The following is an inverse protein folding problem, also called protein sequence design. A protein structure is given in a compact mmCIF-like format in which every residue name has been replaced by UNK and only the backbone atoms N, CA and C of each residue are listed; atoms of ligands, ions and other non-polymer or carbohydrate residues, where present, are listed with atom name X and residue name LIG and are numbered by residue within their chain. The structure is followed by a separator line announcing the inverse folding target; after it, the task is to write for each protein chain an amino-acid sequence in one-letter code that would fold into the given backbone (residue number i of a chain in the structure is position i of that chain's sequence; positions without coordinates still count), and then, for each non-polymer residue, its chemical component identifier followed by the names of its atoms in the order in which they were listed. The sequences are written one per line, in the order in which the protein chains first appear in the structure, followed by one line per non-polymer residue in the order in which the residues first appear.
data_IF_150176820119
#
_entry.id   IF_150176820119
#
_cell.length_a   1.000
_cell.length_b   1.000
_cell.length_c   1.000
_cell.angle_alpha   90.00
_cell.angle_beta   90.00
_cell.angle_gamma   90.00
#
_symmetry.space_group_name_H-M   'P 1'
#
loop_
_entity.id
_entity.type
_entity.pdbx_description
1 polymer ?
#
# COMPACT_ATOMS: atom_id res chain seq x y z
N UNK A 1 4.78 -20.45 43.77
CA UNK A 1 5.39 -19.05 42.97
C UNK A 1 4.25 -18.75 42.05
N UNK A 2 3.20 -17.33 42.74
CA UNK A 2 2.25 -16.97 41.56
C UNK A 2 3.64 -15.71 40.42
N UNK A 3 3.11 -16.10 39.52
CA UNK A 3 4.01 -15.78 37.73
C UNK A 3 3.39 -14.31 38.21
N UNK A 4 4.43 -13.48 38.86
CA UNK A 4 4.42 -12.21 39.02
C UNK A 4 4.53 -11.75 37.97
N UNK A 5 4.04 -10.68 36.83
CA UNK A 5 4.66 -10.08 35.48
C UNK A 5 5.59 -9.21 35.89
N UNK A 6 6.66 -8.80 35.25
CA UNK A 6 8.17 -8.32 35.25
C UNK A 6 7.96 -6.77 35.33
N UNK A 7 6.93 -5.90 35.23
CA UNK A 7 6.56 -5.21 35.45
C UNK A 7 5.97 -4.37 36.84
N UNK A 8 5.13 -4.91 37.37
CA UNK A 8 4.30 -5.30 38.47
C UNK A 8 5.34 -5.62 39.83
N UNK A 9 5.93 -6.83 39.29
CA UNK A 9 7.25 -7.12 40.47
C UNK A 9 8.09 -5.65 40.61
N UNK A 10 8.86 -5.11 39.59
CA UNK A 10 9.74 -3.58 39.60
C UNK A 10 8.84 -2.77 40.62
N UNK A 11 7.79 -2.80 40.33
CA UNK A 11 6.93 -1.79 40.77
C UNK A 11 6.81 -2.21 42.72
N UNK A 12 7.03 -3.57 42.93
CA UNK A 12 6.20 -3.76 44.03
C UNK A 12 4.91 -4.19 44.11
N UNK A 13 3.86 -3.88 43.16
CA UNK A 13 3.12 -4.89 43.12
C UNK A 13 2.67 -5.88 42.81
N UNK A 14 1.32 -6.10 43.22
CA UNK A 14 0.86 -8.25 43.20
C UNK A 14 -0.24 -7.87 41.38
N UNK A 15 -0.86 -8.68 41.03
CA UNK A 15 -1.57 -9.12 39.71
C UNK A 15 -3.13 -8.13 40.48
N UNK A 16 -3.34 -8.49 41.74
CA UNK A 16 -5.10 -7.49 42.12
C UNK A 16 -4.66 -5.66 42.21
N UNK A 17 -3.76 -5.46 42.21
CA UNK A 17 -3.72 -4.07 42.38
C UNK A 17 -4.64 -3.17 41.30
N UNK A 18 -4.80 -1.97 41.43
CA UNK A 18 -5.83 -0.81 41.11
C UNK A 18 -4.94 0.21 40.63
N UNK A 19 -5.52 1.13 39.60
CA UNK A 19 -4.66 2.32 39.06
C UNK A 19 -4.30 3.47 39.66
N UNK A 20 -4.96 3.38 40.88
CA UNK A 20 -4.63 4.04 42.43
C UNK A 20 -3.27 3.59 42.83
N UNK A 21 -3.29 2.66 42.81
CA UNK A 21 -2.06 2.04 43.36
C UNK A 21 -0.56 2.10 42.91
N UNK A 22 -0.78 1.29 41.49
CA UNK A 22 0.22 1.58 40.14
C UNK A 22 0.58 3.32 40.22
N UNK A 23 -0.02 4.48 40.42
CA UNK A 23 0.36 5.69 40.93
C UNK A 23 0.87 6.38 42.19
N UNK A 24 0.52 5.09 43.05
CA UNK A 24 1.51 5.56 44.45
C UNK A 24 2.30 4.78 44.64
N UNK A 25 2.63 3.69 43.75
CA UNK A 25 3.91 3.11 43.82
C UNK A 25 5.03 3.84 42.78
N UNK A 26 4.45 4.33 41.55
CA UNK A 26 5.56 5.08 40.48
C UNK A 26 5.70 6.61 41.36
N UNK A 27 4.76 7.36 41.99
CA UNK A 27 5.68 8.49 42.79
C UNK A 27 6.41 8.23 44.13
N UNK A 28 6.27 6.94 44.51
CA UNK A 28 7.59 6.53 45.60
C UNK A 28 8.74 6.40 44.92
N UNK A 29 8.19 5.30 43.80
CA UNK A 29 9.88 5.03 43.20
C UNK A 29 10.38 6.38 42.24
N UNK A 30 9.83 7.17 42.13
CA UNK A 30 10.16 8.35 41.25
C UNK A 30 11.06 9.50 42.40
N UNK A 31 10.53 9.19 43.19
CA UNK A 31 11.44 10.46 44.33
C UNK A 31 12.71 9.71 45.00
N UNK A 32 12.87 8.41 44.32
CA UNK A 32 14.35 8.03 44.73
C UNK A 32 15.28 7.93 43.49
N UNK A 33 14.90 8.24 42.22
CA UNK A 33 15.83 8.44 41.73
C UNK A 33 15.99 9.67 41.13
N UNK A 34 17.62 10.08 40.87
CA UNK A 34 17.32 11.47 40.65
C UNK A 34 17.45 11.69 38.78
N UNK A 35 16.68 12.24 38.88
CA UNK A 35 16.32 12.56 37.04
C UNK A 35 17.47 13.14 36.36
N UNK A 36 18.34 13.51 36.93
CA UNK A 36 19.12 14.61 35.95
C UNK A 36 20.91 13.56 35.94
N UNK A 37 20.85 12.82 36.97
CA UNK A 37 22.18 11.20 36.87
C UNK A 37 21.23 10.80 36.25
N UNK A 38 20.33 10.39 36.88
CA UNK A 38 20.01 8.31 36.30
C UNK A 38 18.62 8.43 35.73
N UNK A 39 19.02 8.86 34.08
CA UNK A 39 17.96 8.85 33.41
C UNK A 39 17.61 7.38 33.00
N UNK A 40 18.85 6.59 32.67
CA UNK A 40 18.14 5.14 32.78
C UNK A 40 17.18 4.59 33.84
N UNK A 41 17.75 4.74 34.49
CA UNK A 41 16.74 4.12 35.99
C UNK A 41 15.12 4.97 35.82
N UNK A 42 15.10 6.14 35.45
CA UNK A 42 13.48 6.78 34.91
C UNK A 42 12.96 6.32 33.60
N UNK A 43 13.99 5.99 32.98
CA UNK A 43 12.78 5.58 31.58
C UNK A 43 12.50 4.08 31.83
N UNK A 44 13.31 3.39 32.24
CA UNK A 44 13.26 1.85 33.16
C UNK A 44 11.69 1.64 34.21
N UNK A 45 11.70 2.84 34.78
CA UNK A 45 10.37 2.92 36.13
C UNK A 45 9.20 3.91 34.91
N UNK A 46 9.58 4.59 34.15
CA UNK A 46 8.96 4.83 33.30
C UNK A 46 7.74 3.89 32.70
N UNK A 47 8.67 3.16 31.40
CA UNK A 47 8.35 2.18 30.94
C UNK A 47 7.49 1.01 31.77
N UNK A 48 8.09 0.52 32.91
CA UNK A 48 7.33 0.29 33.80
C UNK A 48 5.67 0.44 34.30
N UNK A 49 5.71 1.81 34.83
CA UNK A 49 4.37 2.25 34.80
C UNK A 49 3.22 2.09 33.59
N UNK A 50 3.98 2.66 32.68
CA UNK A 50 3.38 2.48 31.44
C UNK A 50 2.49 1.37 31.02
N UNK A 51 3.53 0.09 30.94
CA UNK A 51 2.87 -1.07 30.97
C UNK A 51 2.22 -1.70 31.91
N UNK A 52 2.28 -1.29 33.42
CA UNK A 52 1.05 -1.60 34.26
C UNK A 52 -0.19 -1.09 34.19
N UNK A 53 -0.45 0.14 33.57
CA UNK A 53 -1.24 0.82 33.17
C UNK A 53 -1.90 0.27 32.12
N UNK A 54 -1.21 0.01 31.07
CA UNK A 54 -1.86 -0.46 29.62
C UNK A 54 -2.36 -2.57 30.22
N UNK A 55 -1.29 -2.53 30.94
CA UNK A 55 -2.21 -4.36 31.28
C UNK A 55 -3.30 -4.12 31.81
N UNK A 56 -3.35 -2.70 33.23
CA UNK A 56 -4.61 -2.98 33.93
C UNK A 56 -6.08 -2.33 32.60
N UNK A 57 -5.72 -1.38 31.74
CA UNK A 57 -6.85 -1.62 30.69
C UNK A 57 -7.35 -2.45 30.09
N UNK A 58 -6.11 -3.33 29.75
CA UNK A 58 -6.50 -4.46 28.71
C UNK A 58 -7.54 -5.84 29.98
N UNK A 59 -7.12 -5.70 31.20
CA UNK A 59 -8.09 -6.33 32.03
C UNK A 59 -9.26 -5.79 32.21
N UNK A 60 -9.43 -4.53 32.27
CA UNK A 60 -10.77 -4.19 32.33
C UNK A 60 -11.70 -3.92 31.46
N UNK A 61 -10.94 -3.76 30.56
CA UNK A 61 -11.53 -4.34 29.00
C UNK A 61 -12.24 -6.05 28.59
N UNK A 62 -11.48 -7.05 29.12
CA UNK A 62 -11.94 -8.28 29.15
C UNK A 62 -12.71 -8.72 30.24
N UNK A 63 -12.63 -8.12 31.11
CA UNK A 63 -13.54 -8.14 32.52
C UNK A 63 -15.21 -7.18 31.58
N UNK A 64 -15.46 -6.70 31.03
CA UNK A 64 -16.67 -5.79 30.39
C UNK A 64 -17.06 -7.07 29.18
N UNK A 65 -15.91 -7.45 28.19
CA UNK A 65 -16.32 -8.25 27.01
C UNK A 65 -16.82 -9.59 27.52
N UNK A 66 -16.40 -10.07 28.85
CA UNK A 66 -16.43 -11.19 29.28
C UNK A 66 -18.18 -10.70 30.02
N UNK A 67 -18.61 -9.93 30.29
CA UNK A 67 -19.92 -9.58 31.30
C UNK A 67 -20.92 -9.11 30.55
N UNK A 68 -21.44 -9.29 29.05
CA UNK A 68 -22.17 -9.28 27.47
C UNK A 68 -22.82 -9.85 27.87
N UNK A 69 -23.98 -10.33 28.93
CA UNK A 69 -25.46 -10.61 28.49
C UNK A 69 -25.99 -9.34 29.93
N UNK A 70 -27.43 -8.79 29.39
CA UNK A 70 -28.01 -8.04 29.56
C UNK A 70 -28.75 -8.08 30.70
N UNK A 71 -28.51 -7.28 32.02
CA UNK A 71 -29.49 -7.67 33.02
C UNK A 71 -30.29 -6.21 33.75
N UNK A 72 -30.93 -5.93 33.65
CA UNK A 72 -32.12 -4.99 33.73
C UNK A 72 -32.09 -3.97 34.90
N UNK A 73 -31.97 -2.49 34.56
CA UNK A 73 -32.32 -1.41 35.10
C UNK A 73 -33.04 -1.81 36.37
N UNK A 74 -32.39 -1.73 37.64
CA UNK A 74 -33.43 -1.23 39.09
C UNK A 74 -33.02 0.04 39.79
N UNK A 75 -34.00 0.55 40.71
CA UNK A 75 -32.80 1.97 41.01
C UNK A 75 -32.16 2.16 42.71
N UNK A 76 -31.47 2.99 42.58
CA UNK A 76 -30.94 3.56 44.14
C UNK A 76 -31.78 3.38 45.39
N UNK A 77 -31.43 2.81 46.24
CA UNK A 77 -32.28 2.93 47.84
C UNK A 77 -31.27 4.31 48.26
N UNK A 78 -32.25 5.33 48.32
CA UNK A 78 -32.01 6.07 49.69
C UNK A 78 -31.48 5.76 51.20
N UNK A 79 -30.57 6.18 51.28
CA UNK A 79 -29.78 5.42 52.51
C UNK A 79 -30.70 7.15 53.55
N UNK A 80 -31.29 6.45 54.97
CA UNK A 80 -31.74 7.57 56.25
C UNK A 80 -30.29 7.91 56.47
N UNK A 81 -30.61 9.39 56.53
CA UNK A 81 -30.17 9.90 57.76
C UNK A 81 -29.90 9.59 59.80
N UNK A 82 -29.11 9.14 60.13
CA UNK A 82 -28.62 9.19 61.31
C UNK A 82 -27.31 10.44 61.61
N UNK A 83 -27.87 10.97 62.20
CA UNK A 83 -27.04 12.36 62.99
C UNK A 83 -26.53 11.64 63.93
N UNK A 84 -25.41 12.65 64.08
CA UNK A 84 -24.57 12.93 65.50
C UNK A 84 -23.83 14.27 65.02
N UNK A 85 -23.92 15.77 65.37
CA UNK A 85 -23.34 16.63 65.33
C UNK A 85 -21.60 16.12 65.99
N UNK A 86 -20.57 16.26 64.95
CA UNK A 86 -19.40 16.43 65.56
C UNK A 86 -18.72 17.51 65.25
N UNK A 87 -18.60 18.26 65.91
CA UNK A 87 -18.10 19.75 65.81
C UNK A 87 -16.47 19.37 65.77
N UNK A 88 -15.33 19.53 64.56
CA UNK A 88 -15.01 19.51 64.78
C UNK A 88 -13.87 21.03 65.47
N UNK A 89 -12.95 21.12 66.70
CA UNK A 89 -12.48 22.33 66.69
C UNK A 89 -11.73 23.24 65.74
N UNK A 90 -12.06 24.16 65.35
CA UNK A 90 -11.34 24.90 64.49
C UNK A 90 -9.81 25.22 65.34
N UNK A 91 -8.71 24.39 64.37
CA UNK A 91 -7.46 24.86 64.79
C UNK A 91 -6.99 26.27 63.69
N UNK A 92 -7.43 27.13 64.22
CA UNK A 92 -6.63 28.46 63.33
C UNK A 92 -5.41 27.85 62.89
N UNK A 93 -5.69 27.70 61.17
CA UNK A 93 -4.52 27.94 60.67
C UNK A 93 -5.27 29.08 59.09
N UNK A 94 -5.40 29.95 58.73
CA UNK A 94 -5.62 31.00 58.28
C UNK A 94 -5.42 30.30 56.74
N UNK A 95 -6.73 30.05 55.69
CA UNK A 95 -5.81 29.61 54.87
C UNK A 95 -5.86 30.56 54.14
N UNK A 96 -4.78 31.43 53.89
CA UNK A 96 -4.26 31.91 53.08
C UNK A 96 -4.66 31.39 51.80
N UNK A 97 -5.37 32.32 50.71
CA UNK A 97 -5.97 31.70 49.90
C UNK A 97 -5.00 30.72 49.00
N UNK A 98 -5.42 29.54 49.18
CA UNK A 98 -5.35 28.07 48.04
C UNK A 98 -6.11 28.59 46.98
N UNK A 99 -5.35 29.31 46.20
CA UNK A 99 -5.40 28.90 44.74
C UNK A 99 -5.85 27.41 44.52
N UNK A 100 -6.87 27.22 44.21
CA UNK A 100 -7.48 26.04 43.80
C UNK A 100 -6.54 25.61 42.48
N UNK A 101 -5.91 24.07 42.60
CA UNK A 101 -4.93 23.91 41.56
C UNK A 101 -6.57 24.47 40.08
N UNK A 102 -5.86 25.29 39.25
CA UNK A 102 -6.24 25.75 38.64
C UNK A 102 -6.74 24.01 37.65
N UNK A 103 -7.59 23.91 37.28
CA UNK A 103 -7.94 22.68 36.26
C UNK A 103 -7.90 23.52 35.24
N UNK A 104 -6.41 23.30 34.55
CA UNK A 104 -6.44 23.48 33.24
C UNK A 104 -7.17 22.74 33.10
N UNK A 105 -8.20 22.99 31.74
CA UNK A 105 -9.64 22.37 31.31
C UNK A 105 -8.17 21.65 29.91
N UNK A 106 -7.79 20.64 30.34
CA UNK A 106 -7.00 19.75 29.16
C UNK A 106 -7.85 19.47 27.98
N UNK A 107 -7.54 20.29 27.67
CA UNK A 107 -8.72 19.78 25.71
C UNK A 107 -8.23 18.17 26.00
N UNK A 108 -8.96 17.75 25.42
CA UNK A 108 -9.31 16.04 25.68
C UNK A 108 -8.58 15.58 23.64
N UNK A 109 -6.72 14.93 24.03
CA UNK A 109 -6.48 15.07 22.92
C UNK A 109 -7.25 14.36 21.88
N UNK A 110 -7.77 13.44 22.24
CA UNK A 110 -8.43 12.39 21.14
C UNK A 110 -9.33 14.22 20.34
N UNK A 111 -10.17 14.72 20.67
CA UNK A 111 -11.20 15.94 20.28
C UNK A 111 -10.22 16.33 19.37
N UNK A 112 -9.38 17.05 19.64
CA UNK A 112 -8.36 17.58 18.85
C UNK A 112 -8.08 17.17 17.55
N UNK A 113 -7.67 15.78 17.82
CA UNK A 113 -7.28 15.06 17.01
C UNK A 113 -8.13 14.86 15.86
N UNK A 114 -9.49 14.84 16.32
CA UNK A 114 -10.34 14.66 15.64
C UNK A 114 -11.01 15.79 14.54
N UNK A 115 -10.98 17.02 15.37
CA UNK A 115 -11.03 18.31 15.02
C UNK A 115 -10.35 18.24 13.06
N UNK A 116 -9.08 18.32 13.43
CA UNK A 116 -7.96 18.33 12.64
C UNK A 116 -8.36 17.46 11.28
N UNK A 117 -8.82 16.29 12.00
CA UNK A 117 -9.14 15.30 10.42
C UNK A 117 -10.08 16.02 10.10
N UNK A 118 -11.50 16.41 10.59
CA UNK A 118 -12.31 16.99 9.98
C UNK A 118 -11.77 18.16 8.96
N UNK A 119 -10.96 18.67 9.39
CA UNK A 119 -10.44 19.68 8.47
C UNK A 119 -9.69 19.24 7.23
N UNK A 120 -9.07 18.31 7.74
CA UNK A 120 -8.20 17.58 6.40
C UNK A 120 -8.89 16.81 5.61
N UNK A 121 -10.20 16.22 6.14
CA UNK A 121 -10.80 16.05 4.84
C UNK A 121 -11.65 16.71 4.13
N UNK A 122 -12.14 17.77 4.92
CA UNK A 122 -12.44 19.32 3.72
C UNK A 122 -11.64 19.26 2.49
N UNK A 123 -10.50 19.71 2.81
CA UNK A 123 -9.38 19.97 2.36
C UNK A 123 -9.23 18.86 0.68
N UNK A 124 -9.03 17.79 1.44
CA UNK A 124 -8.95 16.70 0.83
C UNK A 124 -10.06 16.31 -0.06
N UNK A 125 -11.27 16.63 0.09
CA UNK A 125 -12.59 17.07 -0.56
C UNK A 125 -12.33 18.08 -1.51
N UNK A 126 -11.54 19.26 -0.97
CA UNK A 126 -11.76 20.17 -2.33
C UNK A 126 -10.39 19.78 -3.13
N UNK A 127 -9.60 19.39 -3.12
CA UNK A 127 -8.29 18.46 -3.83
C UNK A 127 -9.03 17.88 -4.67
N UNK A 128 -10.00 16.96 -4.77
CA UNK A 128 -10.63 15.80 -5.42
C UNK A 128 -11.27 16.88 -6.28
N UNK A 129 -12.04 18.00 -6.17
CA UNK A 129 -12.84 18.86 -7.04
C UNK A 129 -11.94 19.67 -8.10
N UNK A 130 -10.71 20.08 -7.26
CA UNK A 130 -9.48 20.63 -8.32
C UNK A 130 -9.16 19.83 -9.55
N UNK A 131 -9.75 18.80 -9.33
CA UNK A 131 -9.15 17.22 -10.05
C UNK A 131 -6.79 17.23 -9.88
N UNK A 132 -6.76 17.57 -8.79
CA UNK A 132 -5.33 17.16 -7.99
C UNK A 132 -5.48 15.70 -8.01
N UNK A 133 -6.17 15.10 -8.54
CA UNK A 133 -6.34 13.51 -8.08
C UNK A 133 -4.64 12.83 -9.00
N UNK A 134 -4.03 13.20 -9.06
CA UNK A 134 -2.44 12.51 -9.93
C UNK A 134 -1.10 13.39 -9.50
N UNK A 135 -1.78 14.44 -8.36
CA UNK A 135 -0.55 15.68 -8.07
C UNK A 135 -0.22 15.52 -6.85
N UNK A 136 0.82 14.50 -6.36
CA UNK A 136 1.07 13.96 -4.73
C UNK A 136 1.44 15.42 -3.69
N UNK A 137 1.86 17.02 -4.72
CA UNK A 137 2.37 18.32 -3.58
C UNK A 137 1.16 18.82 -3.63
N UNK A 138 -0.10 19.07 -3.70
CA UNK A 138 -0.96 19.69 -2.83
C UNK A 138 -1.23 18.41 -1.98
N UNK A 139 -1.18 17.71 -1.79
CA UNK A 139 -1.96 16.38 -0.84
C UNK A 139 -0.87 16.01 -0.10
N UNK A 140 0.42 16.77 -0.01
CA UNK A 140 1.93 16.68 0.82
C UNK A 140 1.54 17.79 1.68
N UNK A 141 0.95 19.18 1.13
CA UNK A 141 0.69 20.42 1.52
C UNK A 141 -0.18 20.43 2.72
N UNK A 142 -1.45 19.67 1.88
CA UNK A 142 -2.85 19.49 3.11
C UNK A 142 -2.22 18.83 4.53
N UNK A 143 -1.69 17.58 4.06
CA UNK A 143 -1.46 17.11 5.37
C UNK A 143 -0.17 17.55 6.22
N UNK A 144 0.57 18.28 5.38
CA UNK A 144 1.48 19.14 6.06
C UNK A 144 1.09 20.40 7.17
N UNK A 145 0.29 20.88 6.38
CA UNK A 145 -0.85 21.70 7.14
C UNK A 145 -1.56 21.42 7.80
N UNK A 146 -2.01 20.07 8.51
CA UNK A 146 -2.68 19.66 9.29
C UNK A 146 -1.78 19.86 10.69
N UNK A 147 -0.63 18.95 10.11
CA UNK A 147 0.60 18.88 11.37
C UNK A 147 1.04 20.12 12.09
N UNK A 148 1.37 20.92 11.05
CA UNK A 148 1.62 22.78 11.70
C UNK A 148 0.32 23.18 12.61
N UNK A 149 -0.76 22.75 12.57
CA UNK A 149 -1.91 23.02 13.42
C UNK A 149 -1.26 23.05 15.02
N UNK A 150 -1.85 24.23 15.54
CA UNK A 150 -1.74 24.15 17.27
C UNK A 150 -2.15 23.37 18.65
N UNK A 151 -3.32 22.64 17.30
CA UNK A 151 -4.53 21.46 18.12
C UNK A 151 -3.12 20.38 17.88
N UNK A 152 -2.11 19.94 17.14
CA UNK A 152 -1.62 19.21 17.38
C UNK A 152 -0.05 19.26 18.19
N UNK A 153 -0.01 20.21 18.39
CA UNK A 153 1.36 20.53 19.26
C UNK A 153 1.46 19.38 20.53
N UNK A 154 0.46 18.97 21.00
CA UNK A 154 0.15 17.89 21.62
C UNK A 154 0.75 17.08 21.11
N UNK A 155 1.74 15.83 21.54
CA UNK A 155 1.89 14.87 21.21
C UNK A 155 1.12 13.37 21.20
N UNK A 156 0.12 13.88 22.00
CA UNK A 156 -1.08 12.03 22.48
C UNK A 156 -2.16 12.89 21.10
N UNK A 157 -2.01 14.26 21.03
CA UNK A 157 -3.24 14.21 19.81
C UNK A 157 -2.71 14.07 18.34
N UNK A 158 -1.56 14.54 18.34
CA UNK A 158 -0.97 14.09 16.97
C UNK A 158 -0.89 12.45 16.72
N UNK A 159 -0.40 11.64 17.75
CA UNK A 159 -0.28 10.16 17.77
C UNK A 159 -1.96 9.75 17.33
N UNK A 160 -2.70 10.60 17.99
CA UNK A 160 -4.59 9.92 17.85
C UNK A 160 -4.80 10.54 16.31
N UNK A 161 -4.27 11.55 15.24
CA UNK A 161 -4.55 11.96 14.67
C UNK A 161 -3.66 10.79 13.43
N UNK A 162 -2.15 10.50 13.64
CA UNK A 162 -1.77 9.71 12.72
C UNK A 162 -2.87 8.60 12.86
N UNK A 163 -3.17 8.26 13.74
CA UNK A 163 -3.84 6.98 14.20
C UNK A 163 -5.23 6.60 13.35
N UNK A 164 -5.60 7.99 13.11
CA UNK A 164 -7.16 8.33 12.10
C UNK A 164 -6.80 8.27 10.85
N UNK A 165 -5.60 9.09 10.50
CA UNK A 165 -5.61 9.05 8.56
C UNK A 165 -4.86 7.14 8.59
N UNK A 166 -4.48 6.42 9.41
CA UNK A 166 -3.84 4.75 9.17
C UNK A 166 -5.44 4.03 9.08
N UNK A 167 -6.49 4.42 10.16
CA UNK A 167 -7.84 4.35 9.64
C UNK A 167 -8.55 4.65 9.22
N UNK A 168 -8.37 5.86 8.33
CA UNK A 168 -8.89 6.01 6.72
C UNK A 168 -8.26 5.59 5.62
N UNK A 169 -7.18 5.34 5.67
CA UNK A 169 -6.40 4.00 4.59
C UNK A 169 -7.11 2.63 4.71
N UNK A 170 -7.54 2.17 5.88
CA UNK A 170 -7.44 1.16 5.75
C UNK A 170 -9.40 0.46 5.55
N UNK A 171 -9.95 1.64 5.83
CA UNK A 171 -11.58 1.39 5.54
C UNK A 171 -12.03 1.57 4.56
N UNK A 172 -11.06 1.30 3.94
CA UNK A 172 -11.92 0.92 2.35
C UNK A 172 -11.28 2.05 1.14
N UNK A 173 -11.17 1.82 -0.27
CA UNK A 173 -10.56 2.86 -0.67
C UNK A 173 -11.59 3.71 -1.18
N UNK A 174 -10.94 5.03 -1.15
CA UNK A 174 -11.78 6.09 -1.76
C UNK A 174 -10.65 6.88 -2.76
N UNK A 175 -11.56 7.97 -3.83
CA UNK A 175 -10.44 8.34 -4.85
C UNK A 175 -9.24 9.09 -3.84
N UNK A 176 -8.07 9.51 -4.45
CA UNK A 176 -7.08 9.99 -4.11
C UNK A 176 -6.45 9.59 -2.67
N UNK A 177 -6.92 7.94 -2.54
CA UNK A 177 -6.09 7.46 -1.08
C UNK A 177 -4.70 6.55 -1.70
N UNK A 178 -4.54 6.42 -3.23
CA UNK A 178 -3.30 6.29 -3.67
C UNK A 178 -2.44 6.85 -3.06
N UNK A 179 -2.53 8.48 -3.51
CA UNK A 179 -1.50 9.32 -3.25
C UNK A 179 -1.60 9.87 -1.40
N UNK A 180 -2.79 9.82 -0.67
CA UNK A 180 -2.64 9.73 0.78
C UNK A 180 -1.77 8.93 1.17
N UNK A 181 -2.09 7.40 0.43
CA UNK A 181 -0.94 6.11 1.00
C UNK A 181 0.54 6.70 1.17
N UNK A 182 0.86 7.50 -0.14
CA UNK A 182 2.40 7.59 -0.65
C UNK A 182 2.93 8.72 0.22
N UNK A 183 2.16 9.68 0.28
CA UNK A 183 2.05 10.50 1.57
C UNK A 183 2.47 10.97 2.36
N UNK A 184 1.38 9.70 3.04
CA UNK A 184 1.70 9.32 4.58
C UNK A 184 2.94 8.53 5.09
N UNK A 185 3.26 7.65 4.03
CA UNK A 185 4.35 6.81 4.46
C UNK A 185 5.50 7.82 4.48
N UNK A 186 5.37 9.10 3.33
CA UNK A 186 6.66 9.70 3.66
C UNK A 186 6.66 10.64 4.90
N UNK A 187 5.50 11.21 5.39
CA UNK A 187 5.21 12.40 5.65
C UNK A 187 5.28 11.76 7.21
N UNK A 188 4.85 10.61 7.76
CA UNK A 188 4.72 10.08 9.26
C UNK A 188 5.93 9.13 9.33
N UNK A 189 6.87 8.74 8.08
CA UNK A 189 7.88 8.35 8.16
C UNK A 189 7.81 6.49 8.78
N UNK A 190 6.30 5.84 8.19
CA UNK A 190 6.19 4.78 8.62
C UNK A 190 7.08 3.64 8.27
N UNK A 191 7.32 3.92 7.05
CA UNK A 191 8.69 2.98 6.42
C UNK A 191 9.78 2.61 7.17
N UNK A 192 10.23 4.06 8.11
CA UNK A 192 11.39 3.75 8.87
C UNK A 192 10.98 3.63 10.42
N UNK A 193 9.99 3.88 10.84
CA UNK A 193 9.66 3.57 12.31
C UNK A 193 8.25 2.55 12.36
N UNK A 194 8.58 1.43 11.87
CA UNK A 194 7.52 0.23 11.97
C UNK A 194 7.07 0.16 13.49
N UNK A 195 7.97 0.03 14.27
CA UNK A 195 7.26 0.23 15.79
C UNK A 195 6.72 0.97 15.91
N UNK A 196 6.48 2.44 15.91
CA UNK A 196 5.25 3.47 16.17
C UNK A 196 4.23 3.19 15.13
N UNK A 197 4.27 2.84 14.06
CA UNK A 197 3.58 2.54 13.18
C UNK A 197 2.37 1.06 13.89
N UNK A 198 3.32 0.07 14.23
CA UNK A 198 2.51 -1.19 14.96
C UNK A 198 1.79 -0.48 16.25
N UNK A 199 2.30 0.66 17.26
CA UNK A 199 1.34 1.35 18.20
C UNK A 199 -0.01 1.63 17.84
N UNK A 200 -0.33 1.90 16.39
CA UNK A 200 -1.33 2.04 16.13
C UNK A 200 -2.16 1.17 16.16
N UNK A 201 -1.89 -0.06 16.34
CA UNK A 201 -2.64 -1.43 16.63
C UNK A 201 -2.84 -1.88 15.41
N UNK A 202 -4.62 -2.12 14.99
CA UNK A 202 -4.87 -3.34 14.24
C UNK A 202 -4.56 -2.61 12.92
N UNK A 203 -5.14 -0.66 12.49
CA UNK A 203 -5.43 -0.04 11.42
C UNK A 203 -3.23 -0.15 11.21
N UNK A 204 -2.35 0.39 12.33
CA UNK A 204 -1.14 0.15 11.87
C UNK A 204 -0.42 -1.16 11.22
N UNK A 205 -0.85 -2.52 11.87
CA UNK A 205 -0.40 -3.57 11.39
C UNK A 205 -0.57 -3.54 9.72
N UNK A 206 -1.75 -3.33 9.67
CA UNK A 206 -2.51 -3.44 8.25
C UNK A 206 -1.59 -2.49 7.17
N UNK A 207 -1.59 -1.36 7.86
CA UNK A 207 -0.51 -0.28 6.61
C UNK A 207 0.94 -1.04 6.65
N UNK A 208 1.29 -1.34 7.88
CA UNK A 208 2.85 -1.84 7.65
C UNK A 208 2.88 -3.13 6.66
N UNK A 209 1.80 -3.86 6.74
CA UNK A 209 1.27 -4.98 5.84
C UNK A 209 1.65 -4.48 4.23
N UNK A 210 0.72 -3.18 3.97
CA UNK A 210 0.36 -2.67 2.68
C UNK A 210 2.03 -2.14 2.73
N UNK A 211 2.72 -1.59 3.04
CA UNK A 211 4.15 -1.13 2.70
C UNK A 211 4.60 -2.02 2.40
N UNK A 212 4.91 -3.13 2.60
CA UNK A 212 5.34 -4.30 2.37
C UNK A 212 5.03 -5.22 1.31
N UNK A 213 3.81 -5.12 0.87
CA UNK A 213 3.48 -5.42 -0.26
C UNK A 213 3.35 -4.26 -1.45
N UNK A 214 3.59 -2.87 -0.85
CA UNK A 214 3.68 -1.75 -2.10
C UNK A 214 5.49 -1.84 -2.51
N UNK A 215 5.68 -2.20 -1.36
CA UNK A 215 8.05 -2.45 -1.75
C UNK A 215 8.29 -3.55 -2.52
N UNK A 216 7.36 -4.79 -2.56
CA UNK A 216 7.62 -6.39 -2.94
C UNK A 216 7.02 -5.52 -4.62
N UNK A 217 5.96 -4.85 -4.94
CA UNK A 217 5.42 -4.36 -5.97
C UNK A 217 6.31 -3.68 -6.83
N UNK A 218 6.48 -2.37 -6.26
CA UNK A 218 8.13 -1.96 -6.73
C UNK A 218 9.26 -2.08 -7.25
N UNK A 219 9.90 -3.73 -6.68
CA UNK A 219 10.64 -4.27 -7.52
C UNK A 219 10.41 -5.08 -8.35
N UNK A 220 9.16 -5.59 -8.48
CA UNK A 220 8.99 -6.18 -10.61
C UNK A 220 9.16 -5.75 -10.97
N UNK A 221 9.72 -5.98 -12.18
CA UNK A 221 10.65 -5.85 -13.72
C UNK A 221 9.91 -4.72 -13.94
N UNK A 222 10.61 -3.63 -15.31
CA UNK A 222 9.69 -2.41 -15.71
C UNK A 222 8.57 -3.22 -16.67
N UNK A 223 8.43 -4.07 -17.36
CA UNK A 223 7.75 -4.44 -17.97
C UNK A 223 6.54 -5.11 -17.40
N UNK A 224 6.43 -5.92 -16.13
CA UNK A 224 5.48 -6.38 -15.25
C UNK A 224 4.73 -4.76 -14.34
N UNK A 225 5.57 -4.10 -13.99
CA UNK A 225 5.13 -2.84 -13.66
C UNK A 225 4.41 -1.83 -14.18
N UNK A 226 4.60 -1.73 -15.72
CA UNK A 226 4.18 -0.61 -16.52
C UNK A 226 2.30 -1.52 -16.80
N UNK A 227 2.37 -2.31 -17.49
CA UNK A 227 1.02 -3.31 -17.21
C UNK A 227 0.38 -2.93 -15.83
N UNK A 228 1.27 -3.35 -14.62
CA UNK A 228 0.05 -3.67 -13.39
C UNK A 228 0.09 -1.79 -13.10
N UNK A 229 0.37 -0.95 -13.51
CA UNK A 229 0.33 0.24 -12.99
C UNK A 229 -0.75 0.98 -14.35
N UNK A 230 -1.23 0.08 -15.38
CA UNK A 230 -2.43 0.63 -16.15
C UNK A 230 -3.32 0.02 -15.96
N UNK A 231 -3.48 -1.10 -15.00
CA UNK A 231 -4.49 -1.71 -14.77
C UNK A 231 -5.55 -1.61 -13.56
N UNK A 232 -4.47 -0.99 -12.75
CA UNK A 232 -4.61 -0.09 -11.28
C UNK A 232 -5.27 1.19 -11.84
N UNK A 233 -5.08 1.76 -12.50
CA UNK A 233 -5.05 3.03 -12.98
C UNK A 233 -6.86 2.94 -13.26
N UNK A 234 -7.01 1.84 -14.31
CA UNK A 234 -8.34 1.53 -14.59
C UNK A 234 -9.64 0.84 -13.27
N UNK A 235 -8.98 -0.01 -12.74
CA UNK A 235 -9.43 0.07 -11.42
C UNK A 235 -10.00 1.30 -10.23
N UNK A 236 -9.41 2.27 -10.33
CA UNK A 236 -9.47 3.57 -9.61
C UNK A 236 -9.87 4.84 -10.66
N UNK A 237 -10.57 4.18 -12.10
CA UNK A 237 -11.63 4.61 -12.56
C UNK A 237 -12.77 3.89 -12.73
N UNK A 238 -13.84 4.74 -12.39
CA UNK A 238 -15.44 4.31 -12.95
C UNK A 238 -15.79 4.10 -13.94
N UNK A 239 -14.93 3.46 -15.09
CA UNK A 239 -14.93 3.51 -16.25
C UNK A 239 -15.15 1.99 -16.53
N UNK A 240 -15.96 1.66 -16.92
CA UNK A 240 -16.51 0.38 -17.85
C UNK A 240 -15.37 0.16 -18.86
N UNK A 241 -14.27 -0.92 -18.23
CA UNK A 241 -14.06 -1.55 -19.16
C UNK A 241 -14.13 -2.23 -20.92
N UNK A 242 -13.51 -1.98 -22.16
CA UNK A 242 -13.93 -2.90 -23.06
C UNK A 242 -13.55 -4.78 -23.21
N UNK A 243 -14.80 -5.36 -23.80
CA UNK A 243 -14.37 -6.54 -23.58
C UNK A 243 -13.17 -7.08 -23.99
N UNK A 244 -12.50 -6.18 -25.02
CA UNK A 244 -10.95 -6.99 -24.75
C UNK A 244 -10.15 -6.38 -24.04
N UNK A 245 -10.12 -5.29 -23.48
CA UNK A 245 -9.24 -4.86 -22.15
C UNK A 245 -9.70 -5.53 -20.91
N UNK A 246 -11.11 -5.79 -20.97
CA UNK A 246 -11.64 -6.63 -19.67
C UNK A 246 -10.66 -8.28 -19.39
N UNK A 247 -10.51 -8.91 -21.09
CA UNK A 247 -10.16 -10.50 -20.99
C UNK A 247 -8.44 -10.48 -20.81
N UNK A 248 -7.87 -9.26 -21.85
CA UNK A 248 -6.61 -8.83 -21.37
C UNK A 248 -6.07 -8.59 -19.94
N UNK A 249 -6.79 -7.82 -19.34
CA UNK A 249 -6.52 -6.76 -17.75
C UNK A 249 -6.83 -8.01 -16.33
N UNK A 250 -7.84 -8.49 -16.71
CA UNK A 250 -8.41 -8.95 -15.30
C UNK A 250 -7.94 -10.37 -14.63
N UNK A 251 -6.65 -11.10 -15.88
CA UNK A 251 -5.45 -11.72 -15.52
C UNK A 251 -3.95 -11.25 -14.53
N UNK A 252 -3.88 -9.82 -14.26
CA UNK A 252 -3.22 -9.48 -13.58
C UNK A 252 -3.50 -8.36 -12.61
N UNK A 253 -4.98 -8.43 -12.90
CA UNK A 253 -6.18 -7.94 -11.47
C UNK A 253 -6.35 -8.99 -10.35
N UNK A 254 -6.34 -9.86 -11.16
CA UNK A 254 -6.42 -11.29 -10.34
C UNK A 254 -5.37 -11.47 -9.61
N UNK A 255 -3.77 -11.43 -10.02
CA UNK A 255 -2.69 -11.58 -9.71
C UNK A 255 -2.18 -10.93 -8.71
N UNK A 256 -2.56 -9.69 -9.02
CA UNK A 256 -2.15 -8.89 -7.98
C UNK A 256 -3.27 -8.36 -6.55
N UNK A 257 -4.59 -8.96 -7.01
CA UNK A 257 -5.51 -8.82 -6.07
C UNK A 257 -4.89 -10.50 -4.77
N UNK A 258 -4.38 -11.50 -5.66
CA UNK A 258 -3.84 -12.58 -4.87
C UNK A 258 -2.65 -12.50 -4.12
N UNK A 259 -1.59 -11.74 -4.65
CA UNK A 259 -0.06 -10.97 -4.39
C UNK A 259 -0.12 -10.13 -3.21
N UNK A 260 -0.80 -9.03 -3.46
CA UNK A 260 -1.16 -8.10 -2.52
C UNK A 260 -2.35 -7.24 -2.35
N UNK A 261 -3.02 -8.27 -1.50
CA UNK A 261 -4.33 -8.21 -1.18
C UNK A 261 -4.34 -6.94 -0.29
N UNK A 262 -3.81 -6.48 0.78
CA UNK A 262 -3.86 -5.10 1.89
C UNK A 262 -3.27 -4.40 1.07
N UNK A 263 -2.51 -4.22 0.45
CA UNK A 263 -2.50 -2.83 -0.59
C UNK A 263 -2.95 -2.78 -1.35
N UNK A 264 -3.37 -3.76 -1.88
CA UNK A 264 -5.06 -3.48 -3.03
C UNK A 264 -5.80 -2.85 -2.63
N UNK A 265 -6.31 -3.31 -1.47
CA UNK A 265 -7.56 -2.85 -0.52
C UNK A 265 -7.72 -1.57 0.12
N UNK A 266 -6.19 -0.79 0.15
CA UNK A 266 -6.11 0.60 0.47
C UNK A 266 -5.72 1.02 -0.66
N UNK A 267 -5.26 0.82 -1.98
CA UNK A 267 -5.40 1.64 -2.78
C UNK A 267 -5.82 1.68 -3.95
N UNK A 268 -6.65 0.94 -4.39
CA UNK A 268 -7.75 0.44 -5.55
C UNK A 268 -9.25 -0.05 -4.78
N UNK A 269 -10.21 0.62 -5.43
CA UNK A 269 -11.26 -0.81 -5.32
C UNK A 269 -11.99 -1.91 -5.69
N UNK A 270 -11.21 -2.62 -4.42
CA UNK A 270 -11.22 -4.23 -5.07
C UNK A 270 -12.60 -4.35 -5.14
N UNK A 271 -14.09 -4.17 -4.90
CA UNK A 271 -15.07 -4.60 -5.66
C UNK A 271 -15.74 -4.35 -7.21
N UNK A 272 -14.07 -3.40 -7.80
CA UNK A 272 -13.96 -3.45 -9.21
C UNK A 272 -13.42 -4.62 -9.95
N UNK A 273 -12.64 -5.83 -9.15
CA UNK A 273 -12.24 -6.53 -9.36
C UNK A 273 -13.53 -7.97 -9.44
N UNK A 274 -13.88 -7.66 -8.71
CA UNK A 274 -15.05 -8.69 -8.65
C UNK A 274 -16.31 -8.50 -9.57
N UNK A 275 -16.41 -7.54 -10.17
CA UNK A 275 -17.38 -6.98 -10.93
C UNK A 275 -17.02 -6.78 -12.27
N UNK A 276 -15.59 -7.34 -12.59
CA UNK A 276 -14.63 -7.23 -13.67
C UNK A 276 -14.78 -8.73 -13.98
N UNK A 277 -14.45 -9.60 -13.49
CA UNK A 277 -15.28 -11.20 -12.78
C UNK A 277 -16.19 -11.80 -13.22
N UNK A 278 -17.01 -11.17 -12.60
CA UNK A 278 -18.51 -11.20 -12.88
C UNK A 278 -18.85 -10.93 -14.30
N UNK A 279 -18.50 -9.93 -15.15
CA UNK A 279 -18.68 -9.62 -16.20
C UNK A 279 -17.80 -10.45 -17.33
N UNK A 280 -16.79 -10.72 -16.76
CA UNK A 280 -15.78 -11.48 -18.13
C UNK A 280 -16.47 -13.35 -17.99
N UNK A 281 -16.86 -13.27 -17.27
CA UNK A 281 -17.78 -14.77 -16.98
C UNK A 281 -19.44 -14.47 -18.01
N UNK A 282 -19.94 -13.56 -18.20
CA UNK A 282 -20.48 -12.91 -19.09
C UNK A 282 -20.62 -12.35 -20.63
N UNK A 283 -19.28 -12.88 -20.93
CA UNK A 283 -18.56 -12.71 -21.83
C UNK A 283 -18.90 -13.60 -23.27
N UNK A 284 -19.48 -13.86 -24.36
CA UNK A 284 -19.29 -14.41 -25.28
C UNK A 284 -18.06 -14.83 -25.61
N UNK A 285 -17.84 -16.60 -25.98
CA UNK A 285 -16.33 -16.64 -26.25
C UNK A 285 -16.15 -16.32 -27.64
N UNK A 286 -14.49 -15.94 -27.18
CA UNK A 286 -13.74 -14.65 -28.27
C UNK A 286 -14.78 -15.10 -30.08
N UNK A 287 -15.26 -14.11 -30.42
CA UNK A 287 -15.20 -13.98 -31.90
C UNK A 287 -13.78 -14.57 -32.61
N UNK A 288 -14.10 -16.04 -33.35
CA UNK A 288 -12.70 -16.52 -33.63
C UNK A 288 -12.56 -15.75 -34.60
N UNK A 289 -10.74 -14.74 -34.14
CA UNK A 289 -10.25 -13.71 -34.98
C UNK A 289 -9.58 -15.18 -36.42
N UNK A 290 -9.75 -14.53 -37.92
CA UNK A 290 -9.63 -15.72 -39.08
C UNK A 290 -8.23 -15.94 -38.93
N UNK A 291 -8.20 -17.33 -38.26
CA UNK A 291 -6.96 -18.16 -38.69
C UNK A 291 -7.50 -19.31 -39.53
N UNK A 292 -6.68 -19.25 -40.44
CA UNK A 292 -6.50 -20.31 -41.86
C UNK A 292 -6.49 -21.78 -40.78
N UNK A 293 -7.25 -22.78 -40.62
CA UNK A 293 -6.77 -23.85 -40.19
C UNK A 293 -5.35 -24.63 -41.21
N UNK A 294 -3.98 -24.55 -40.59
CA UNK A 294 -3.39 -25.05 -41.27
C UNK A 294 -2.96 -26.13 -40.76
N UNK A 295 -3.53 -27.42 -41.62
CA UNK A 295 -3.89 -28.72 -41.55
C UNK A 295 -2.69 -29.38 -41.47
N UNK A 296 -1.69 -29.31 -40.47
CA UNK A 296 -0.46 -30.20 -40.85
C UNK A 296 -1.00 -31.94 -40.39
N UNK A 297 -0.59 -32.38 -41.45
CA UNK A 297 -0.90 -34.17 -41.88
C UNK A 297 0.44 -34.89 -41.32
N UNK A 298 0.87 -34.99 -39.58
CA UNK A 298 1.74 -35.38 -39.43
C UNK A 298 1.76 -36.91 -39.09
N UNK A 299 2.05 -38.05 -39.85
CA UNK A 299 1.77 -39.35 -39.77
C UNK A 299 2.08 -39.71 -38.63
N UNK A 300 1.32 -40.86 -38.52
CA UNK A 300 1.02 -41.59 -36.73
C UNK A 300 2.50 -41.66 -36.08
N UNK A 301 3.30 -41.99 -36.76
CA UNK A 301 4.91 -41.98 -35.77
C UNK A 301 5.60 -41.24 -35.90
N UNK A 302 5.41 -39.82 -36.81
CA UNK A 302 6.46 -38.85 -36.06
C UNK A 302 5.70 -38.39 -34.98
N UNK A 303 4.06 -37.80 -34.55
CA UNK A 303 4.30 -37.40 -33.54
C UNK A 303 4.14 -38.53 -32.54
N UNK A 304 4.51 -39.51 -32.56
CA UNK A 304 5.10 -40.25 -31.79
C UNK A 304 6.29 -40.57 -31.22
N UNK A 305 7.46 -39.95 -31.85
CA UNK A 305 8.53 -39.79 -32.16
C UNK A 305 8.82 -38.16 -30.92
N UNK A 306 8.18 -37.44 -31.55
CA UNK A 306 8.57 -36.02 -30.89
C UNK A 306 7.47 -35.79 -29.55
N UNK A 307 6.33 -37.27 -29.22
CA UNK A 307 6.50 -37.39 -27.82
C UNK A 307 7.36 -37.56 -27.05
N UNK A 308 7.59 -38.88 -27.19
CA UNK A 308 8.62 -39.63 -26.54
C UNK A 308 10.07 -38.55 -26.44
N UNK A 309 10.43 -37.51 -27.47
CA UNK A 309 11.54 -36.84 -27.43
C UNK A 309 10.95 -35.96 -25.76
N UNK A 310 9.79 -35.15 -26.31
CA UNK A 310 9.71 -34.15 -25.13
C UNK A 310 9.66 -35.14 -23.28
N UNK A 311 8.78 -36.16 -23.68
CA UNK A 311 8.76 -36.87 -22.43
C UNK A 311 10.47 -37.09 -21.64
N UNK A 312 11.35 -37.60 -23.07
CA UNK A 312 12.40 -37.54 -21.88
C UNK A 312 13.51 -36.47 -21.74
N UNK A 313 12.92 -35.02 -22.37
CA UNK A 313 13.49 -33.57 -22.12
C UNK A 313 13.02 -33.33 -20.32
N UNK A 314 11.38 -34.06 -19.85
CA UNK A 314 10.87 -33.95 -19.00
C UNK A 314 11.77 -34.81 -17.79
N UNK A 315 11.77 -36.06 -17.97
CA UNK A 315 12.49 -36.95 -17.43
C UNK A 315 14.26 -36.38 -16.66
N UNK A 316 14.83 -35.86 -17.99
CA UNK A 316 16.43 -35.02 -17.48
C UNK A 316 15.96 -34.29 -16.71
N UNK A 317 15.15 -33.05 -16.87
CA UNK A 317 15.09 -31.96 -15.84
C UNK A 317 14.65 -32.14 -14.61
N UNK A 318 13.62 -33.39 -14.34
CA UNK A 318 13.35 -34.35 -12.96
C UNK A 318 14.37 -34.77 -12.30
N UNK A 319 15.55 -35.94 -12.98
CA UNK A 319 16.58 -36.10 -12.45
C UNK A 319 18.21 -35.16 -12.31
N UNK A 320 17.92 -34.08 -12.56
CA UNK A 320 18.92 -32.99 -12.21
C UNK A 320 18.44 -32.65 -10.99
N UNK A 321 17.64 -32.18 -10.25
CA UNK A 321 17.09 -31.80 -9.76
C UNK A 321 17.43 -32.51 -8.07
N UNK A 322 17.73 -33.76 -7.62
CA UNK A 322 18.07 -34.56 -6.96
C UNK A 322 19.29 -34.79 -6.30
N UNK A 323 20.67 -33.89 -6.53
CA UNK A 323 22.17 -34.32 -6.27
C UNK A 323 22.79 -32.73 -6.60
N UNK A 324 22.65 -32.46 -4.95
CA UNK A 324 23.62 -31.93 -4.08
C UNK A 324 23.40 -31.12 -3.37
N UNK A 325 23.28 -31.33 -2.20
CA UNK A 325 23.42 -30.50 -0.20
C UNK A 325 24.93 -30.15 -0.43
N UNK A 326 25.50 -29.17 -0.54
CA UNK A 326 26.41 -28.54 0.03
C UNK A 326 27.13 -27.44 -0.31
N UNK A 327 27.42 -26.41 0.70
CA UNK A 327 27.83 -25.00 0.78
C UNK A 327 27.18 -24.20 -0.18
N UNK A 328 26.50 -23.20 0.33
CA UNK A 328 26.26 -21.68 0.47
C UNK A 328 27.61 -20.91 -0.41
N UNK A 329 27.28 -20.01 -0.97
CA UNK A 329 27.35 -18.84 -0.78
C UNK A 329 26.29 -18.09 -1.19
N UNK A 330 25.83 -16.71 -0.85
CA UNK A 330 24.77 -15.81 -1.24
C UNK A 330 23.74 -16.10 -2.21
N UNK A 331 22.64 -15.83 -2.70
CA UNK A 331 21.11 -16.29 -3.49
C UNK A 331 21.65 -15.68 -4.28
N UNK A 332 22.10 -16.10 -5.56
CA UNK A 332 22.20 -15.40 -6.99
C UNK A 332 20.70 -15.96 -6.91
N UNK A 333 19.73 -14.78 -7.57
CA UNK A 333 18.45 -14.95 -8.09
C UNK A 333 18.87 -15.80 -8.92
N UNK A 334 18.04 -17.01 -9.58
CA UNK A 334 17.73 -17.51 -10.90
C UNK A 334 18.00 -16.29 -12.01
N UNK A 335 18.49 -16.23 -12.83
CA UNK A 335 18.15 -15.33 -14.30
C UNK A 335 16.86 -16.25 -14.75
N UNK A 336 15.69 -15.76 -14.34
CA UNK A 336 14.89 -16.20 -15.28
C UNK A 336 14.96 -16.17 -16.65
N UNK A 337 15.36 -16.85 -17.06
CA UNK A 337 15.28 -17.32 -18.92
C UNK A 337 14.07 -16.80 -19.08
N UNK A 338 14.34 -15.84 -20.19
CA UNK A 338 13.91 -14.72 -20.57
C UNK A 338 12.67 -15.83 -21.67
N UNK A 339 11.46 -15.67 -21.07
CA UNK A 339 10.38 -16.07 -21.60
C UNK A 339 10.87 -15.93 -23.02
N UNK A 340 10.49 -16.83 -24.17
CA UNK A 340 10.68 -16.07 -25.70
C UNK A 340 9.29 -14.82 -25.80
N UNK A 341 9.32 -14.14 -26.62
CA UNK A 341 8.38 -13.18 -26.46
C UNK A 341 7.59 -13.81 -27.01
N UNK A 342 6.10 -13.59 -26.51
CA UNK A 342 4.88 -13.64 -27.37
C UNK A 342 5.20 -13.47 -28.96
N UNK A 343 4.39 -14.35 -29.40
CA UNK A 343 4.03 -14.04 -31.04
C UNK A 343 3.79 -12.84 -31.67
N UNK A 344 3.85 -11.80 -31.61
CA UNK A 344 3.72 -10.30 -31.62
C UNK A 344 3.05 -10.21 -32.79
N UNK A 345 2.35 -9.98 -33.68
CA UNK A 345 2.16 -9.89 -35.15
C UNK A 345 2.99 -7.97 -35.09
N UNK A 346 3.76 -8.22 -36.08
CA UNK A 346 4.48 -7.26 -37.05
C UNK A 346 3.13 -6.30 -37.91
N UNK A 347 3.63 -4.93 -37.77
CA UNK A 347 2.94 -4.47 -38.38
C UNK A 347 3.01 -3.73 -40.06
N UNK A 348 1.43 -3.68 -40.75
CA UNK A 348 2.16 -3.66 -41.95
C UNK A 348 2.85 -2.50 -42.02
N UNK A 349 3.88 -2.63 -43.48
CA UNK A 349 4.82 -2.08 -44.16
C UNK A 349 4.56 -0.56 -44.42
N UNK A 350 3.14 -0.55 -44.60
CA UNK A 350 2.51 0.99 -45.45
C UNK A 350 1.84 1.74 -43.90
N UNK A 351 1.48 1.20 -43.37
CA UNK A 351 1.51 1.88 -41.22
C UNK A 351 2.78 2.24 -40.99
N UNK A 352 3.73 1.14 -41.35
CA UNK A 352 5.49 1.26 -40.70
C UNK A 352 5.73 2.52 -41.02
N UNK A 353 5.60 2.85 -42.38
CA UNK A 353 6.00 4.10 -42.99
C UNK A 353 5.10 5.28 -42.56
N UNK A 354 3.99 5.39 -42.49
CA UNK A 354 3.28 6.31 -42.24
C UNK A 354 3.57 6.77 -40.78
N UNK A 355 4.50 5.66 -39.91
CA UNK A 355 5.06 6.37 -38.44
C UNK A 355 6.12 7.12 -38.74
N UNK A 356 7.30 6.08 -39.11
CA UNK A 356 8.54 7.06 -39.24
C UNK A 356 8.33 8.16 -39.94
N UNK A 357 7.10 8.43 -40.44
CA UNK A 357 7.30 9.71 -41.35
C UNK A 357 6.92 10.99 -40.12
N UNK A 358 5.91 10.63 -39.07
CA UNK A 358 6.28 11.49 -38.18
C UNK A 358 7.40 11.71 -37.35
N UNK A 359 8.35 10.36 -37.71
CA UNK A 359 9.56 10.74 -36.63
C UNK A 359 10.42 12.20 -36.91
N UNK A 360 10.95 12.94 -36.50
CA UNK A 360 11.66 13.95 -36.67
C UNK A 360 13.07 13.49 -37.54
N UNK A 361 13.24 14.27 -38.81
CA UNK A 361 14.36 13.99 -40.04
C UNK A 361 15.70 14.52 -39.04
N UNK A 362 15.55 15.73 -38.64
CA UNK A 362 16.91 16.49 -37.77
C UNK A 362 17.61 15.20 -37.22
N UNK A 363 19.35 14.79 -37.71
CA UNK A 363 19.98 13.65 -37.38
C UNK A 363 19.89 13.96 -35.80
N UNK A 364 19.56 13.07 -35.20
CA UNK A 364 19.59 12.74 -33.35
C UNK A 364 20.90 12.26 -33.54
N UNK A 365 22.01 12.94 -32.41
CA UNK A 365 23.28 12.25 -32.64
C UNK A 365 23.02 11.27 -31.76
N UNK A 366 23.07 10.20 -32.35
CA UNK A 366 22.58 9.19 -31.94
C UNK A 366 24.33 7.66 -31.24
N UNK A 367 25.23 8.76 -31.76
CA UNK A 367 26.34 8.04 -31.42
C UNK A 367 26.34 7.05 -32.49
N UNK A 368 27.98 6.27 -32.42
CA UNK A 368 28.45 5.27 -32.98
C UNK A 368 27.72 4.24 -31.98
N UNK A 369 27.09 3.03 -33.42
CA UNK A 369 26.71 1.78 -33.02
C UNK A 369 24.91 2.07 -33.24
N UNK A 370 24.53 0.64 -33.50
CA UNK A 370 23.36 0.45 -34.37
C UNK A 370 22.03 0.38 -32.64
N UNK A 371 21.26 0.96 -33.17
CA UNK A 371 20.28 1.67 -31.96
C UNK A 371 19.05 1.15 -32.61
N UNK A 372 18.42 -0.23 -31.50
CA UNK A 372 17.50 -0.70 -31.75
C UNK A 372 16.14 -0.29 -30.36
N UNK A 373 14.86 0.30 -31.00
CA UNK A 373 13.98 0.27 -30.24
C UNK A 373 12.94 -0.87 -30.45
N UNK A 374 12.24 -1.50 -29.56
CA UNK A 374 11.41 -2.76 -29.89
C UNK A 374 10.04 -1.92 -28.86
N UNK A 375 8.93 -1.51 -29.69
CA UNK A 375 7.76 -1.31 -29.15
C UNK A 375 6.84 -1.63 -29.64
N UNK A 376 5.92 -2.28 -28.24
CA UNK A 376 5.06 -3.09 -28.40
C UNK A 376 3.33 -1.88 -28.25
N UNK A 377 2.66 -1.65 -29.28
CA UNK A 377 1.60 -1.24 -28.91
C UNK A 377 0.33 -2.28 -28.87
N UNK A 378 -0.09 -1.57 -27.71
CA UNK A 378 -1.72 -2.10 -27.57
C UNK A 378 -3.07 -1.66 -28.17
N UNK A 379 -4.49 -1.62 -28.91
CA UNK A 379 -5.11 -0.53 -29.41
C UNK A 379 -6.29 -1.12 -28.67
N UNK A 380 -7.31 -0.37 -28.29
CA UNK A 380 -8.47 -0.36 -28.14
C UNK A 380 -9.81 -0.95 -28.88
N UNK A 381 -10.59 -1.26 -28.90
CA UNK A 381 -11.94 -2.09 -29.98
C UNK A 381 -11.98 -1.04 -31.09
N UNK A 382 -11.53 0.56 -30.80
CA UNK A 382 -11.82 1.94 -31.42
C UNK A 382 -10.76 2.23 -32.36
N UNK A 383 -9.68 1.51 -32.17
CA UNK A 383 -8.77 1.69 -32.51
C UNK A 383 -7.79 3.03 -31.98
N UNK A 384 -8.36 3.44 -30.73
CA UNK A 384 -6.77 4.35 -29.98
C UNK A 384 -5.99 3.43 -29.36
N UNK A 385 -5.28 4.06 -29.11
CA UNK A 385 -3.67 3.67 -28.11
C UNK A 385 -4.51 3.27 -26.60
N UNK A 386 -4.34 1.46 -26.55
CA UNK A 386 -4.43 1.67 -25.25
C UNK A 386 -3.18 1.62 -24.43
N UNK A 387 -2.19 1.06 -24.79
CA UNK A 387 -1.11 1.23 -23.91
C UNK A 387 0.18 1.09 -25.13
N UNK A 388 1.30 1.15 -24.86
CA UNK A 388 2.50 1.50 -25.34
C UNK A 388 3.38 0.79 -24.22
N UNK A 389 3.94 -0.07 -24.93
CA UNK A 389 5.51 -0.78 -23.88
C UNK A 389 6.37 -0.92 -24.74
N UNK A 390 7.39 -0.40 -24.35
CA UNK A 390 9.22 -0.41 -24.59
C UNK A 390 9.72 -1.71 -24.19
N UNK A 391 10.19 -2.83 -25.24
CA UNK A 391 10.42 -4.23 -25.02
C UNK A 391 11.93 -4.00 -24.83
N UNK A 392 12.64 -2.84 -25.96
CA UNK A 392 13.88 -2.36 -25.73
C UNK A 392 14.04 -1.11 -26.23
N UNK A 393 15.47 -0.45 -24.93
CA UNK A 393 14.92 0.99 -25.57
C UNK A 393 16.18 1.15 -26.73
N UNK A 394 16.46 1.96 -27.13
CA UNK A 394 17.32 2.87 -28.34
C UNK A 394 18.85 3.05 -27.72
N UNK A 395 18.57 2.89 -26.29
CA UNK A 395 19.57 3.56 -25.34
C UNK A 395 19.88 4.90 -25.28
N UNK A 396 18.84 5.76 -25.64
CA UNK A 396 18.59 7.36 -26.13
C UNK A 396 17.64 7.47 -26.03
N UNK A 397 17.05 8.63 -24.56
CA UNK A 397 15.30 8.93 -24.37
C UNK A 397 14.78 9.68 -25.39
N UNK A 398 15.49 10.36 -25.98
CA UNK A 398 15.42 11.24 -26.84
C UNK A 398 14.68 10.95 -28.73
N UNK A 399 15.16 9.55 -28.90
CA UNK A 399 15.09 8.85 -29.65
C UNK A 399 13.68 8.02 -29.56
N UNK A 400 13.71 7.39 -28.29
CA UNK A 400 12.36 6.59 -28.06
C UNK A 400 11.26 6.98 -27.63
N UNK A 401 11.92 8.59 -27.38
CA UNK A 401 10.25 9.18 -26.84
C UNK A 401 9.29 9.92 -28.12
N UNK A 402 10.37 10.32 -29.01
CA UNK A 402 10.07 10.52 -30.95
C UNK A 402 9.47 9.39 -31.10
N UNK A 403 9.76 8.18 -31.01
CA UNK A 403 9.07 6.80 -31.66
C UNK A 403 8.06 7.01 -30.91
N UNK A 404 7.56 6.79 -29.39
CA UNK A 404 6.62 6.82 -29.07
C UNK A 404 5.65 7.85 -29.53
N UNK A 405 6.17 9.22 -29.30
CA UNK A 405 5.31 10.19 -30.42
C UNK A 405 4.77 10.15 -31.60
N UNK A 406 5.70 9.70 -32.37
CA UNK A 406 4.87 9.14 -33.93
C UNK A 406 4.02 8.13 -33.59
N UNK A 407 4.29 7.43 -33.01
CA UNK A 407 3.33 6.12 -33.05
C UNK A 407 2.11 6.96 -32.31
N UNK A 408 1.47 7.88 -31.44
CA UNK A 408 0.86 8.64 -30.78
C UNK A 408 0.48 9.63 -32.14
N UNK A 409 1.16 9.67 -32.87
CA UNK A 409 0.57 10.92 -34.34
C UNK A 409 -0.60 9.94 -35.05
N UNK A 410 -0.12 8.60 -35.28
CA UNK A 410 -0.80 8.02 -36.01
C UNK A 410 -2.17 7.57 -35.31
N UNK A 411 -2.68 7.84 -34.16
CA UNK A 411 -3.88 6.88 -33.73
C UNK A 411 -4.80 8.29 -33.97
N UNK A 412 -6.47 7.67 -34.32
CA UNK A 412 -6.82 6.39 -34.38
C UNK A 412 -6.07 5.47 -35.52
N UNK A 413 -5.95 4.02 -35.07
CA UNK A 413 -5.24 3.17 -36.09
C UNK A 413 -6.84 2.81 -36.95
N UNK A 414 -6.83 2.20 -38.22
CA UNK A 414 -7.64 1.84 -38.63
C UNK A 414 -7.93 0.06 -38.31
N UNK A 415 -9.30 -0.40 -38.12
CA UNK A 415 -9.67 -1.42 -37.75
C UNK A 415 -9.01 -3.07 -38.49
N UNK A 416 -8.46 -3.02 -39.86
CA UNK A 416 -7.54 -3.67 -40.14
C UNK A 416 -5.96 -3.58 -39.56
N UNK A 417 -5.82 -3.08 -38.56
CA UNK A 417 -4.69 -3.63 -38.05
C UNK A 417 -5.13 -4.12 -36.86
N UNK A 418 -3.75 -5.08 -36.41
CA UNK A 418 -3.99 -6.17 -34.97
C UNK A 418 -3.84 -4.95 -34.23
N UNK A 419 -4.85 -5.50 -33.38
CA UNK A 419 -5.22 -4.56 -31.78
C UNK A 419 -3.56 -4.73 -30.85
N UNK A 420 -2.92 -5.57 -30.83
CA UNK A 420 -1.37 -6.04 -30.65
C UNK A 420 -0.76 -5.89 -31.60
N UNK A 421 0.90 -5.32 -31.85
CA UNK A 421 1.89 -5.35 -32.96
C UNK A 421 3.37 -4.80 -32.17
N UNK A 422 4.38 -5.73 -32.55
CA UNK A 422 5.28 -4.82 -32.49
C UNK A 422 6.07 -3.99 -33.27
N UNK A 423 6.46 -3.06 -32.94
CA UNK A 423 7.03 -1.64 -33.94
C UNK A 423 8.81 -2.22 -33.57
N UNK A 424 9.59 -2.24 -34.41
CA UNK A 424 11.21 -2.56 -34.28
C UNK A 424 11.67 -1.43 -35.06
N UNK A 425 12.06 -0.11 -34.44
CA UNK A 425 12.62 0.88 -34.93
C UNK A 425 14.40 0.79 -34.82
N UNK A 426 15.12 0.72 -35.89
CA UNK A 426 15.95 0.28 -36.32
C UNK A 426 16.78 1.35 -36.73
N UNK A 427 17.96 2.25 -36.17
CA UNK A 427 18.53 3.06 -36.98
C UNK A 427 19.95 2.68 -36.98
N UNK A 428 20.52 2.99 -38.25
CA UNK A 428 21.94 2.53 -38.72
C UNK A 428 22.42 4.32 -38.78
N UNK A 429 23.63 4.42 -38.42
CA UNK A 429 24.18 5.63 -38.56
C UNK A 429 25.21 5.43 -40.15
N UNK A 430 24.91 6.18 -40.90
CA UNK A 430 25.52 5.86 -42.41
C UNK A 430 26.90 6.95 -42.08
N UNK A 431 27.59 6.47 -41.19
CA UNK A 431 29.44 7.18 -40.86
C UNK A 431 30.22 5.79 -40.84
N UNK A 432 30.26 5.22 -42.03
CA UNK A 432 31.62 4.69 -42.59
C UNK A 432 31.62 3.75 -43.84
N UNK A 433 31.92 3.76 -44.79
CA UNK A 433 32.20 2.87 -45.97
C UNK A 433 32.65 1.65 -45.25
#
# INVERSE_FOLDING_TARGET
MRDTMPFLARLGLDTETDARAIRRAYARELKLIDQEQDGAAFQELREAYESALSWLAWRDQQATDSAAAPAPLTPEPVAPDYGMPRTPVSLGIQPEAAAEPQQIAHEDPQRLAAAVLEDFRAAMQQLLQDHHVRNPVPWQQALQHSLDDERLLNISARIYFEAHIAQQLVSGWRPGHDLLFSVACKIFQWSEDRRRLLQLGRAGALIDKAIEEHTIFAHLPEADLMINRAVLDLLRKDGTPSDYQLRNDLPYAERMAAYFPVWMSVVTNTGMVAQWRARFDALPPPKKSWWPKININLSSRAGWILFLMLLQLVRVAYNYSSERADTTPAPRFPQLQQAAPPVVQQLPPEMLQKIKAHMPTESMDLGPGQHRADINVVLDDKGSIYQIMVYQTSGRVSYDSAAISAIRACAPFPAAIPREFLISFNVRDNATP
#
